data_IF_274693189323
#
_entry.id   IF_274693189323
#
_cell.length_a   1.000
_cell.length_b   1.000
_cell.length_c   1.000
_cell.angle_alpha   90.00
_cell.angle_beta   90.00
_cell.angle_gamma   90.00
#
_symmetry.space_group_name_H-M   'P 1'
#
loop_
_entity.id
_entity.type
_entity.pdbx_description
1 polymer ?
#
# COMPACT_ATOMS: atom_id res chain seq x y z
N UNK A 1 -4.87 -8.75 -7.98
CA UNK A 1 -5.65 -7.56 -8.95
C UNK A 1 -5.33 -6.37 -8.62
N UNK A 2 -4.02 -5.71 -8.93
CA UNK A 2 -3.44 -4.87 -9.25
C UNK A 2 -4.05 -3.68 -9.72
N UNK A 3 -4.20 -2.98 -11.26
CA UNK A 3 -5.29 -2.10 -11.72
C UNK A 3 -5.98 -2.54 -11.64
N UNK A 4 -6.99 -3.85 -11.67
CA UNK A 4 -8.36 -3.93 -11.75
C UNK A 4 -8.90 -3.60 -10.82
N UNK A 5 -10.57 -2.80 -10.80
CA UNK A 5 -10.77 -2.05 -9.76
C UNK A 5 -12.14 -2.74 -9.37
N UNK A 6 -11.89 -3.61 -8.44
CA UNK A 6 -12.76 -4.66 -7.75
C UNK A 6 -13.26 -4.29 -6.45
N UNK A 7 -14.54 -4.31 -6.03
CA UNK A 7 -15.00 -3.77 -4.99
C UNK A 7 -14.39 -4.39 -3.92
N UNK A 8 -14.56 -3.90 -2.33
CA UNK A 8 -14.29 -4.49 -0.78
C UNK A 8 -14.74 -6.12 -0.73
N UNK A 9 -14.60 -6.75 -0.29
CA UNK A 9 -15.11 -7.91 -0.20
C UNK A 9 -15.87 -7.65 1.36
N UNK A 10 -16.87 -8.09 1.31
CA UNK A 10 -17.78 -7.89 2.99
C UNK A 10 -17.08 -8.38 3.94
N UNK A 11 -15.47 -9.17 4.24
CA UNK A 11 -15.19 -9.54 5.82
C UNK A 11 -13.74 -8.17 5.28
N UNK A 12 -13.81 -7.78 4.08
CA UNK A 12 -12.86 -6.12 4.44
C UNK A 12 -13.85 -5.33 4.86
N UNK A 13 -14.83 -4.93 4.47
CA UNK A 13 -15.91 -3.98 5.14
C UNK A 13 -16.03 -4.12 6.40
N UNK A 14 -15.83 -5.59 7.21
CA UNK A 14 -15.84 -5.70 8.27
C UNK A 14 -14.90 -5.35 9.47
N UNK A 15 -13.84 -5.64 8.42
CA UNK A 15 -12.69 -5.38 9.44
C UNK A 15 -12.02 -3.86 9.45
N UNK A 16 -12.43 -2.97 8.15
CA UNK A 16 -12.06 -1.84 8.32
C UNK A 16 -13.18 -0.71 9.10
N UNK A 17 -14.10 -0.92 9.27
CA UNK A 17 -15.68 -0.85 10.38
C UNK A 17 -14.86 -1.08 11.76
N UNK A 18 -13.99 -2.31 12.05
CA UNK A 18 -13.73 -2.89 13.46
C UNK A 18 -12.03 -1.60 13.61
N UNK A 19 -11.62 -1.23 12.48
CA UNK A 19 -10.50 -0.22 12.51
C UNK A 19 -10.60 1.26 13.25
N UNK A 20 -11.94 1.98 12.85
CA UNK A 20 -12.59 2.51 12.98
C UNK A 20 -12.12 4.03 14.25
N UNK A 21 -12.33 3.08 15.29
CA UNK A 21 -11.99 3.78 16.63
C UNK A 21 -10.47 3.77 17.01
N UNK A 22 -9.80 2.92 16.21
CA UNK A 22 -7.79 3.61 16.34
C UNK A 22 -7.86 4.20 15.39
N UNK A 23 -8.58 4.59 14.10
CA UNK A 23 -7.91 5.59 13.56
C UNK A 23 -9.03 6.72 14.01
N UNK A 24 -9.84 7.26 14.40
CA UNK A 24 -10.60 7.94 15.37
C UNK A 24 -9.63 8.45 16.24
N UNK A 25 -8.63 8.12 16.91
CA UNK A 25 -8.11 8.17 17.96
C UNK A 25 -6.69 9.20 17.20
N UNK A 26 -6.08 9.22 16.52
CA UNK A 26 -5.36 9.64 15.91
C UNK A 26 -6.05 11.48 14.71
N UNK A 27 -5.02 12.25 14.89
CA UNK A 27 -5.45 13.20 14.16
C UNK A 27 -4.07 13.13 12.84
N UNK A 28 -5.07 13.42 11.76
CA UNK A 28 -4.17 13.76 10.18
C UNK A 28 -4.37 15.00 9.95
N UNK A 29 -2.97 15.18 9.53
CA UNK A 29 -2.99 16.76 8.50
C UNK A 29 -3.11 16.56 7.50
N UNK A 30 -3.11 15.05 7.04
CA UNK A 30 -3.47 14.54 5.35
C UNK A 30 -3.28 13.39 5.29
N UNK A 31 -5.15 13.07 4.49
CA UNK A 31 -5.54 11.90 3.86
C UNK A 31 -5.64 11.33 2.62
N UNK A 32 -4.52 10.43 1.79
CA UNK A 32 -4.36 9.99 0.71
C UNK A 32 -5.14 8.57 0.68
N UNK A 33 -5.77 8.61 -0.33
CA UNK A 33 -6.32 7.10 -1.04
C UNK A 33 -5.81 6.90 -2.26
N UNK A 34 -5.57 5.85 -2.60
CA UNK A 34 -5.81 4.96 -3.87
C UNK A 34 -7.15 5.73 -4.84
N UNK A 35 -6.86 5.56 -6.55
CA UNK A 35 -8.58 5.95 -6.81
C UNK A 35 -9.05 4.72 -6.58
N UNK A 36 -8.48 3.25 -6.56
CA UNK A 36 -9.40 2.16 -6.89
C UNK A 36 -10.13 2.38 -5.88
N UNK A 37 -11.86 2.01 -6.02
CA UNK A 37 -12.93 1.51 -4.84
C UNK A 37 -12.76 0.89 -3.97
N UNK A 38 -11.90 0.01 -3.60
CA UNK A 38 -11.33 -0.85 -2.49
C UNK A 38 -10.85 -0.18 -1.75
N UNK A 39 -9.62 0.81 -1.39
CA UNK A 39 -8.93 1.44 -0.67
C UNK A 39 -10.08 2.82 -0.54
N UNK A 40 -10.83 3.68 -1.01
CA UNK A 40 -11.55 4.46 -0.91
C UNK A 40 -13.01 3.94 0.35
N UNK A 41 -13.31 3.08 -0.26
CA UNK A 41 -14.12 2.21 0.82
C UNK A 41 -14.03 2.01 2.18
N UNK A 42 -12.30 1.43 1.96
CA UNK A 42 -11.64 1.36 3.37
C UNK A 42 -11.95 2.87 3.92
N UNK A 43 -11.22 3.82 3.80
CA UNK A 43 -11.13 4.66 4.18
C UNK A 43 -12.62 5.67 4.63
N UNK A 44 -13.50 5.80 3.47
CA UNK A 44 -14.99 6.13 3.78
C UNK A 44 -15.49 4.75 5.60
N UNK A 45 -15.07 3.72 5.58
CA UNK A 45 -15.59 2.73 6.81
C UNK A 45 -14.86 3.04 7.71
N UNK A 46 -13.53 3.35 8.10
CA UNK A 46 -12.78 4.00 8.47
C UNK A 46 -13.03 5.66 9.43
N UNK A 47 -13.99 6.71 8.87
CA UNK A 47 -14.59 7.62 8.91
C UNK A 47 -13.93 8.58 7.96
N UNK A 48 -12.69 8.73 7.16
CA UNK A 48 -12.61 9.48 6.75
C UNK A 48 -12.45 10.01 5.17
N UNK A 49 -13.79 9.23 4.95
CA UNK A 49 -14.35 9.35 3.61
C UNK A 49 -14.55 10.83 3.51
N UNK A 50 -14.67 11.89 3.71
CA UNK A 50 -14.61 13.19 3.53
C UNK A 50 -13.22 14.04 3.62
N UNK A 51 -12.42 13.90 3.85
CA UNK A 51 -11.46 13.88 3.93
C UNK A 51 -10.03 13.47 3.07
N UNK A 52 -10.60 12.63 2.30
CA UNK A 52 -9.45 11.71 1.40
C UNK A 52 -9.52 12.53 0.18
N UNK A 53 -8.24 12.90 0.01
CA UNK A 53 -7.44 13.41 -1.44
C UNK A 53 -6.94 11.81 -1.99
N UNK A 54 -7.72 11.95 -3.82
CA UNK A 54 -7.43 10.73 -4.56
C UNK A 54 -5.51 11.31 -4.64
N UNK A 55 -4.91 9.98 -4.78
CA UNK A 55 -3.60 10.01 -5.29
C UNK A 55 -3.09 9.32 -6.36
N UNK A 56 -2.77 9.33 -7.69
CA UNK A 56 -2.96 7.91 -8.22
C UNK A 56 -1.68 7.67 -8.34
N UNK A 57 -0.41 7.82 -7.37
CA UNK A 57 0.61 6.88 -7.10
C UNK A 57 0.49 6.40 -6.14
N UNK A 58 -0.76 6.16 -5.72
CA UNK A 58 -1.00 5.30 -4.80
C UNK A 58 -1.70 3.80 -4.97
N UNK A 59 -2.37 4.17 -6.34
CA UNK A 59 -2.12 2.67 -6.95
C UNK A 59 -1.52 0.98 -6.98
N UNK A 60 -2.21 0.62 -6.60
CA UNK A 60 -1.15 -0.81 -6.35
C UNK A 60 -0.38 -1.39 -8.04
N UNK A 61 0.45 -2.04 -7.35
CA UNK A 61 1.82 -2.60 -8.97
C UNK A 61 0.78 -3.10 -9.80
N UNK A 62 1.22 -2.04 -11.07
CA UNK A 62 0.74 -2.69 -12.40
C UNK A 62 1.53 -4.30 -12.92
N UNK A 63 0.85 -5.13 -12.87
CA UNK A 63 1.23 -6.39 -13.54
C UNK A 63 1.19 -6.80 -14.62
N UNK A 64 0.59 -5.88 -15.80
CA UNK A 64 0.88 -5.67 -16.86
C UNK A 64 -0.36 -7.22 -17.37
N UNK A 65 0.48 -7.69 -18.07
CA UNK A 65 -0.09 -9.31 -18.78
C UNK A 65 -0.17 -10.37 -17.88
N UNK A 66 0.41 -10.31 -16.33
CA UNK A 66 -0.08 -11.15 -15.70
C UNK A 66 -1.21 -10.69 -14.39
N UNK A 67 -2.09 -9.71 -14.58
CA UNK A 67 -3.38 -9.17 -13.85
C UNK A 67 -4.40 -10.29 -13.87
N UNK A 68 -4.44 -10.59 -12.90
CA UNK A 68 -5.62 -12.00 -12.27
C UNK A 68 -5.20 -13.10 -12.14
N UNK A 69 -3.62 -13.26 -13.07
CA UNK A 69 -3.06 -14.82 -12.99
C UNK A 69 -2.36 -15.13 -11.65
N UNK A 70 -2.19 -16.13 -11.40
CA UNK A 70 -1.94 -16.59 -10.12
C UNK A 70 0.03 -16.55 -10.08
N UNK A 71 0.75 -16.99 -9.54
CA UNK A 71 2.23 -16.80 -9.19
C UNK A 71 2.56 -18.24 -10.10
N UNK A 72 1.26 -19.07 -8.99
CA UNK A 72 1.43 -20.44 -9.68
C UNK A 72 1.57 -20.94 -11.38
N UNK A 73 0.22 -20.45 -11.26
CA UNK A 73 0.02 -20.19 -13.69
C UNK A 73 1.32 -19.71 -14.01
N UNK A 74 1.96 -18.56 -13.35
CA UNK A 74 2.75 -17.67 -14.37
C UNK A 74 4.40 -18.82 -14.25
N UNK A 75 4.40 -19.20 -13.01
CA UNK A 75 5.86 -20.52 -12.80
C UNK A 75 5.51 -21.87 -13.95
N UNK A 76 4.17 -21.73 -14.61
CA UNK A 76 4.16 -22.95 -15.05
C UNK A 76 5.46 -22.86 -16.48
N UNK A 77 5.39 -21.20 -16.78
CA UNK A 77 6.26 -21.20 -18.12
C UNK A 77 7.82 -20.43 -17.75
N UNK A 78 7.45 -19.74 -16.61
CA UNK A 78 8.57 -18.63 -15.72
C UNK A 78 9.38 -19.13 -14.63
N UNK A 79 10.15 -20.82 -14.38
CA UNK A 79 9.98 -21.02 -13.12
C UNK A 79 10.65 -20.38 -12.04
N UNK A 80 10.24 -20.45 -11.17
CA UNK A 80 10.98 -19.72 -10.00
C UNK A 80 10.16 -17.40 -9.67
N UNK A 81 9.70 -17.01 -11.19
CA UNK A 81 9.14 -16.16 -10.97
C UNK A 81 8.12 -15.76 -9.73
N UNK A 82 9.12 -14.46 -9.68
CA UNK A 82 8.32 -13.10 -8.40
C UNK A 82 8.13 -12.31 -9.09
N UNK A 83 7.15 -11.57 -8.09
CA UNK A 83 6.89 -9.64 -8.30
C UNK A 83 7.97 -8.96 -8.03
N UNK A 84 9.21 -9.80 -7.22
CA UNK A 84 10.18 -9.07 -6.79
C UNK A 84 11.43 -9.02 -7.65
N UNK A 85 11.55 -10.38 -8.12
CA UNK A 85 12.94 -10.55 -9.37
C UNK A 85 12.55 -10.76 -10.55
N UNK A 86 11.59 -10.66 -10.59
CA UNK A 86 10.97 -10.63 -12.37
C UNK A 86 10.10 -9.80 -12.97
N UNK A 87 10.74 -9.59 -14.56
CA UNK A 87 9.22 -8.95 -15.00
C UNK A 87 8.52 -9.18 -15.00
N UNK A 88 7.23 -8.15 -15.05
CA UNK A 88 5.70 -8.65 -15.53
C UNK A 88 5.61 -7.49 -16.95
N UNK A 89 5.33 -8.73 -17.58
CA UNK A 89 5.54 -7.73 -19.29
C UNK A 89 3.94 -7.05 -19.52
N UNK A 90 4.55 -5.61 -20.01
CA UNK A 90 4.02 -4.74 -20.11
C UNK A 90 3.44 -4.21 -18.85
N UNK A 91 4.20 -4.62 -17.57
CA UNK A 91 3.43 -3.98 -16.52
C UNK A 91 4.60 -2.98 -16.23
N UNK A 92 4.37 -2.74 -14.37
CA UNK A 92 5.26 -2.39 -13.81
C UNK A 92 6.64 -2.72 -13.85
N UNK A 93 7.70 -2.50 -13.45
CA UNK A 93 9.09 -2.20 -12.54
C UNK A 93 9.28 -2.31 -11.13
N UNK A 94 10.08 -3.03 -10.59
CA UNK A 94 10.31 -2.70 -9.14
C UNK A 94 10.46 -0.75 -8.98
N UNK A 95 11.19 -0.57 -9.62
CA UNK A 95 11.65 0.92 -10.16
C UNK A 95 10.69 1.87 -10.09
N UNK A 96 9.94 1.16 -11.17
CA UNK A 96 8.17 1.93 -11.40
C UNK A 96 7.80 2.44 -10.18
N UNK A 97 7.44 1.44 -9.35
CA UNK A 97 6.65 1.33 -8.65
C UNK A 97 7.64 2.35 -7.36
N UNK A 98 8.66 1.96 -7.33
CA UNK A 98 9.58 2.77 -6.25
C UNK A 98 9.76 4.37 -6.78
N UNK A 99 9.43 4.86 -7.63
CA UNK A 99 9.30 6.05 -8.31
C UNK A 99 7.92 7.00 -7.47
N UNK A 100 7.14 6.03 -7.69
CA UNK A 100 5.51 6.37 -7.18
C UNK A 100 5.94 6.49 -6.34
N UNK A 101 6.28 5.70 -5.21
CA UNK A 101 6.64 5.98 -3.83
C UNK A 101 7.29 7.01 -3.31
N UNK A 102 8.21 7.06 -3.43
CA UNK A 102 9.16 8.15 -3.46
C UNK A 102 8.11 9.82 -3.36
N UNK A 103 7.05 9.79 -4.55
CA UNK A 103 6.48 10.77 -4.52
C UNK A 103 5.54 11.00 -3.50
N UNK A 104 4.73 9.97 -2.98
CA UNK A 104 4.03 9.80 -1.99
C UNK A 104 4.85 10.22 -0.87
N UNK A 105 6.24 9.41 -0.33
CA UNK A 105 6.92 10.35 0.85
C UNK A 105 7.20 11.92 0.96
N UNK A 106 7.44 11.84 -0.46
CA UNK A 106 7.74 13.77 -0.62
C UNK A 106 6.76 14.61 -0.46
N UNK A 107 5.46 13.65 -0.95
CA UNK A 107 4.42 14.51 -0.16
C UNK A 107 3.52 14.67 1.44
N UNK A 108 3.78 13.23 1.56
CA UNK A 108 3.51 13.20 3.13
C UNK A 108 4.31 14.17 4.11
N UNK A 109 5.74 13.57 3.21
CA UNK A 109 6.95 14.48 4.61
C UNK A 109 6.36 16.54 4.47
N UNK A 110 6.30 16.78 3.08
CA UNK A 110 5.78 18.39 2.80
C UNK A 110 4.18 18.52 4.03
N UNK A 111 3.44 17.67 4.77
CA UNK A 111 2.41 17.92 5.09
C UNK A 111 3.14 18.25 7.08
N UNK A 112 2.10 18.96 7.55
CA UNK A 112 2.88 19.55 9.09
C UNK A 112 3.03 18.41 10.51
N UNK A 113 2.00 17.10 9.83
CA UNK A 113 1.74 16.91 10.55
C UNK A 113 1.55 14.89 9.66
N UNK A 114 0.65 14.08 10.80
CA UNK A 114 0.49 12.86 10.73
C UNK A 114 -0.15 12.40 8.76
N UNK A 115 0.44 11.53 8.46
CA UNK A 115 -0.32 11.30 7.54
C UNK A 115 -0.94 10.32 7.08
N UNK A 116 -2.37 9.81 6.99
CA UNK A 116 -3.07 8.57 6.22
C UNK A 116 -2.95 8.21 5.08
N UNK A 117 -2.52 7.08 4.95
CA UNK A 117 -2.49 6.52 3.23
C UNK A 117 -2.98 5.46 3.29
N UNK A 118 -4.14 5.06 2.14
CA UNK A 118 -5.08 3.85 2.27
C UNK A 118 -4.39 3.61 0.68
N UNK A 119 -3.80 2.57 0.65
CA UNK A 119 -3.51 1.71 -1.13
C UNK A 119 -3.37 0.09 -1.10
N UNK A 120 -2.69 -0.66 -1.26
CA UNK A 120 -2.52 -1.84 -1.24
C UNK A 120 -1.45 -2.66 -1.24
N UNK A 121 -1.51 -3.76 -1.15
CA UNK A 121 -0.61 -4.66 -0.73
C UNK A 121 0.72 -4.99 -0.99
N UNK A 122 1.14 -4.61 -2.64
CA UNK A 122 2.28 -4.91 -3.08
C UNK A 122 3.30 -3.25 -3.11
N UNK A 123 1.95 -2.40 -3.58
CA UNK A 123 2.64 -1.15 -3.54
C UNK A 123 3.28 -0.31 -2.09
N UNK A 124 2.36 -0.98 -1.03
CA UNK A 124 2.85 -0.10 0.21
C UNK A 124 3.34 -1.12 1.14
N UNK A 125 4.41 -2.32 0.38
CA UNK A 125 5.98 -3.28 1.02
C UNK A 125 6.90 -2.31 0.12
N UNK A 126 6.27 -2.06 -1.17
CA UNK A 126 7.91 -1.07 -1.92
C UNK A 126 7.70 0.38 -1.40
N UNK A 127 6.98 1.01 -0.33
CA UNK A 127 6.49 2.08 -0.09
C UNK A 127 7.47 1.94 1.49
N UNK A 128 7.61 1.01 2.34
CA UNK A 128 8.29 0.49 3.51
C UNK A 128 9.74 0.85 2.95
N UNK A 129 10.27 -0.62 1.84
CA UNK A 129 11.68 -0.65 1.49
C UNK A 129 12.12 0.55 1.00
N UNK A 130 11.46 1.26 0.09
CA UNK A 130 11.49 3.21 -0.09
C UNK A 130 12.32 4.02 0.74
N UNK A 131 10.74 3.53 1.99
CA UNK A 131 10.79 4.86 3.62
C UNK A 131 12.43 4.20 3.99
N UNK A 132 12.87 3.47 4.03
CA UNK A 132 13.78 2.90 4.41
C UNK A 132 15.15 2.78 3.82
N UNK A 133 14.65 3.09 2.98
CA UNK A 133 16.16 3.33 1.85
C UNK A 133 17.10 2.27 1.87
N UNK A 134 16.20 1.15 0.98
CA UNK A 134 15.98 -0.26 0.53
C UNK A 134 15.76 0.09 -1.05
N UNK A 135 16.47 -1.15 -1.53
CA UNK A 135 15.90 -1.32 -2.90
C UNK A 135 14.55 -1.85 -3.34
N UNK A 136 13.47 -1.94 -4.17
CA UNK A 136 12.38 -2.06 -4.16
C UNK A 136 12.05 -3.23 -4.05
N UNK A 137 12.87 -4.27 -4.13
CA UNK A 137 12.50 -5.53 -4.17
C UNK A 137 13.10 -6.34 -2.53
N UNK A 138 13.22 -5.31 -1.59
CA UNK A 138 13.03 -5.57 -0.53
C UNK A 138 12.17 -5.64 0.51
N UNK A 139 11.20 -4.67 -0.62
CA UNK A 139 9.60 -5.02 -0.06
C UNK A 139 9.20 -7.06 0.20
N UNK A 140 9.98 -7.59 -0.62
CA UNK A 140 9.47 -9.12 -0.68
C UNK A 140 9.74 -9.77 0.85
N UNK A 141 10.52 -8.96 2.20
CA UNK A 141 11.07 -9.41 3.43
C UNK A 141 9.42 -8.68 4.24
N UNK A 142 8.85 -7.61 4.11
CA UNK A 142 8.28 -7.24 4.75
C UNK A 142 6.43 -8.02 4.27
N UNK A 143 6.03 -8.97 4.93
CA UNK A 143 4.46 -9.31 4.81
C UNK A 143 3.29 -8.63 5.14
N UNK A 144 2.30 -8.47 4.24
CA UNK A 144 1.28 -7.59 4.46
C UNK A 144 -0.03 -8.12 4.39
N UNK A 145 -0.65 -8.58 5.48
CA UNK A 145 -1.93 -8.83 5.25
C UNK A 145 -2.62 -7.83 5.19
N UNK A 146 -4.23 -8.04 4.98
CA UNK A 146 -5.10 -7.15 4.42
C UNK A 146 -5.52 -6.32 5.87
N UNK A 147 -6.27 -5.45 5.98
CA UNK A 147 -6.95 -5.09 6.97
C UNK A 147 -5.90 -4.58 8.05
N UNK A 148 -4.70 -4.40 8.23
CA UNK A 148 -3.65 -4.50 9.77
C UNK A 148 -3.02 -2.53 9.50
N UNK A 149 -2.63 -2.72 10.11
CA UNK A 149 -1.68 -0.89 10.47
C UNK A 149 -0.34 -1.28 10.52
N UNK A 150 0.15 -0.23 9.40
CA UNK A 150 1.31 -0.16 9.18
C UNK A 150 1.82 1.72 9.83
N UNK A 151 3.05 1.71 10.18
CA UNK A 151 3.07 3.08 10.79
C UNK A 151 4.62 2.95 10.43
N UNK A 152 4.93 3.96 9.44
CA UNK A 152 6.78 4.73 9.37
C UNK A 152 6.42 5.89 10.16
N UNK A 153 7.83 5.76 10.52
CA UNK A 153 8.17 6.89 11.54
C UNK A 153 9.65 7.68 11.80
N UNK A 154 10.17 8.15 12.20
CA UNK A 154 11.74 8.73 12.78
C UNK A 154 11.76 8.34 14.32
N UNK A 155 12.73 7.86 14.22
CA UNK A 155 13.66 7.81 15.64
C UNK A 155 14.96 8.97 15.43
N UNK A 156 14.46 10.03 16.26
CA UNK A 156 15.78 11.24 15.84
C UNK A 156 15.03 11.59 14.49
N UNK A 157 16.44 11.64 13.78
CA UNK A 157 16.76 11.68 12.10
C UNK A 157 16.29 10.66 11.12
N UNK A 158 16.42 9.29 11.94
CA UNK A 158 16.28 8.41 11.17
C UNK A 158 15.28 7.85 10.84
N UNK A 159 14.72 7.70 9.73
CA UNK A 159 13.46 6.61 9.00
C UNK A 159 13.54 5.22 9.45
N UNK A 160 12.08 5.23 10.88
CA UNK A 160 11.82 3.64 11.09
C UNK A 160 10.76 3.26 10.79
N UNK A 161 11.00 1.93 10.70
CA UNK A 161 9.44 1.09 10.18
C UNK A 161 8.85 1.09 12.60
N UNK A 162 7.84 1.53 12.91
CA UNK A 162 7.46 1.46 14.39
C UNK A 162 6.39 0.55 14.07
N UNK A 163 5.55 0.20 13.23
CA UNK A 163 4.33 -0.78 13.67
C UNK A 163 4.53 -1.66 12.09
N UNK A 164 4.34 -2.63 11.89
CA UNK A 164 4.40 -3.26 11.12
C UNK A 164 3.16 -4.67 11.04
N UNK A 165 2.37 -4.73 9.98
CA UNK A 165 1.37 -5.34 9.67
C UNK A 165 0.38 -6.64 10.93
N UNK A 166 0.12 -4.65 11.82
CA UNK A 166 -0.51 -5.28 13.56
C UNK A 166 -1.94 -5.38 12.70
N UNK A 167 -2.64 -6.50 13.67
CA UNK A 167 -4.11 -6.39 13.61
C UNK A 167 -4.70 -5.39 14.65
N UNK A 168 -5.32 -5.09 14.07
CA UNK A 168 -6.42 -4.27 15.02
C UNK A 168 -7.87 -4.73 15.28
N UNK A 169 -7.92 -4.87 16.97
CA UNK A 169 -9.11 -5.28 16.81
C UNK A 169 -10.03 -4.23 17.74
#
# INVERSE_FOLDING_TARGET
>A
TGTSDIPLLPEGEATAKAMRPTVEAHTFSLCLSSPMQRARRTAELMGLGDRIEIDPNLTEWNYGHYEGVTTKEIRETVPDWTVWTAPCPNGETGEDVAARARRVIDRALASDGDVALFSHGHFLRVLAATWLELAPHGGQFFKLDTGTLCILSFEHEYRVLKTWNAAVS
#
